data_IF_303435559241
#
_entry.id   IF_303435559241
#
_cell.length_a   1.000
_cell.length_b   1.000
_cell.length_c   1.000
_cell.angle_alpha   90.00
_cell.angle_beta   90.00
_cell.angle_gamma   90.00
#
_symmetry.space_group_name_H-M   'P 1'
#
loop_
_entity.id
_entity.type
_entity.pdbx_description
1 polymer ?
#
# COMPACT_ATOMS: atom_id res chain seq x y z
N UNK A 1 7.87 -2.77 8.64
CA UNK A 1 6.59 -3.20 8.42
C UNK A 1 6.20 -4.57 8.20
N UNK A 2 5.67 -5.19 9.11
CA UNK A 2 5.51 -6.16 9.81
C UNK A 2 4.66 -7.13 9.19
N UNK A 3 4.54 -8.81 9.67
CA UNK A 3 3.98 -9.78 8.82
C UNK A 3 2.25 -9.23 9.11
N UNK A 4 2.17 -8.90 10.27
CA UNK A 4 0.64 -8.38 11.15
C UNK A 4 0.48 -7.46 10.22
N UNK A 5 1.42 -6.13 9.41
CA UNK A 5 0.75 -5.02 8.85
C UNK A 5 -0.24 -5.57 7.64
N UNK A 6 0.36 -6.83 7.20
CA UNK A 6 -0.86 -7.39 6.21
C UNK A 6 -1.59 -8.55 6.20
N UNK A 7 -1.99 -8.17 7.49
CA UNK A 7 -3.00 -9.62 8.45
C UNK A 7 -4.17 -8.96 8.61
N UNK A 8 -5.37 -8.79 8.02
CA UNK A 8 -6.59 -7.61 8.50
C UNK A 8 -7.25 -8.26 9.48
N UNK A 9 -7.74 -7.75 10.40
CA UNK A 9 -8.62 -8.52 11.73
C UNK A 9 -9.31 -9.05 10.75
N UNK A 10 -9.80 -10.19 11.86
CA UNK A 10 -11.02 -10.51 11.44
C UNK A 10 -12.45 -9.89 11.21
N UNK A 11 -12.19 -9.10 12.28
CA UNK A 11 -13.66 -8.22 12.29
C UNK A 11 -13.06 -6.36 12.35
N UNK A 12 -13.12 -5.56 10.82
CA UNK A 12 -12.85 -4.29 11.30
C UNK A 12 -13.27 -3.79 12.28
N UNK A 13 -12.88 -3.09 13.10
CA UNK A 13 -13.31 -1.73 14.33
C UNK A 13 -13.51 -0.68 13.82
N UNK A 14 -13.94 -0.47 13.61
CA UNK A 14 -14.39 0.95 12.97
C UNK A 14 -14.70 1.99 13.99
N UNK A 15 -15.22 1.70 15.32
CA UNK A 15 -14.94 2.62 16.52
C UNK A 15 -13.62 2.91 16.78
N UNK A 16 -12.65 2.08 16.91
CA UNK A 16 -11.04 2.62 17.06
C UNK A 16 -10.81 3.23 15.58
N UNK A 17 -10.99 2.65 14.39
CA UNK A 17 -10.74 3.70 13.57
C UNK A 17 -11.20 5.17 13.65
N UNK A 18 -12.59 5.43 13.36
CA UNK A 18 -13.08 6.94 13.92
C UNK A 18 -12.15 7.34 14.95
N UNK A 19 -12.01 7.12 16.31
CA UNK A 19 -11.36 7.61 16.96
C UNK A 19 -9.65 7.91 16.81
N UNK A 20 -8.91 7.08 16.32
CA UNK A 20 -7.80 7.12 15.94
C UNK A 20 -7.79 8.03 14.53
N UNK A 21 -8.81 8.46 13.75
CA UNK A 21 -8.58 9.54 12.62
C UNK A 21 -9.19 10.61 13.37
N UNK A 22 -9.88 10.74 14.26
CA UNK A 22 -10.11 12.08 15.09
C UNK A 22 -9.08 12.53 15.89
N UNK A 23 -7.98 12.14 16.15
CA UNK A 23 -6.78 12.43 17.01
C UNK A 23 -5.41 12.41 15.62
N UNK A 24 -5.77 12.13 14.72
CA UNK A 24 -4.96 12.41 13.02
C UNK A 24 -4.30 13.87 12.64
N UNK A 25 -3.48 14.11 12.53
CA UNK A 25 -3.13 15.51 12.04
C UNK A 25 -2.32 14.93 10.92
N UNK A 26 -2.03 16.03 10.08
CA UNK A 26 -0.97 15.81 8.25
C UNK A 26 -0.09 15.80 9.23
N UNK A 27 1.21 15.12 8.55
CA UNK A 27 2.59 14.90 9.26
C UNK A 27 2.35 13.81 9.85
N UNK A 28 1.49 13.25 10.19
CA UNK A 28 1.44 11.87 11.17
C UNK A 28 2.32 11.03 10.30
N UNK A 29 2.76 9.86 11.26
CA UNK A 29 3.60 9.23 10.38
C UNK A 29 2.87 7.74 10.73
N UNK A 30 2.18 6.50 9.92
CA UNK A 30 1.14 5.51 10.30
C UNK A 30 1.71 4.69 9.34
N UNK A 31 0.97 3.62 9.99
CA UNK A 31 0.97 2.45 8.90
C UNK A 31 -0.63 2.09 8.76
N UNK A 32 -1.32 2.05 7.29
CA UNK A 32 -3.02 1.78 7.15
C UNK A 32 -2.49 0.42 6.25
N UNK A 33 -3.63 -0.41 6.85
CA UNK A 33 -4.02 -2.17 6.25
C UNK A 33 -5.35 -1.61 5.38
N UNK A 34 -5.51 -2.05 3.92
CA UNK A 34 -5.98 -1.69 2.95
C UNK A 34 -6.35 -3.27 2.36
N UNK A 35 -7.93 -3.31 2.23
CA UNK A 35 -8.15 -4.33 1.16
C UNK A 35 -9.75 -4.04 0.24
N UNK A 36 -8.89 -4.49 -0.99
CA UNK A 36 -9.67 -4.32 -2.05
C UNK A 36 -10.14 -5.51 -3.09
N UNK A 37 -10.91 -5.72 -3.93
CA UNK A 37 -11.02 -6.70 -4.57
C UNK A 37 -9.79 -6.90 -5.87
N UNK A 38 -9.34 -6.08 -5.92
CA UNK A 38 -8.83 -5.30 -7.02
C UNK A 38 -7.14 -5.99 -6.83
N UNK A 39 -6.81 -5.41 -5.28
CA UNK A 39 -5.40 -5.30 -5.10
C UNK A 39 -4.84 -6.12 -4.02
N UNK A 40 -6.54 -6.77 -3.05
CA UNK A 40 -6.09 -7.92 -2.27
C UNK A 40 -5.75 -7.06 -1.47
N UNK A 41 -5.04 -7.41 0.27
CA UNK A 41 -4.81 -6.99 0.89
C UNK A 41 -3.48 -6.16 0.91
N UNK A 42 -3.27 -5.13 1.46
CA UNK A 42 -2.28 -3.98 1.26
C UNK A 42 -1.67 -3.39 1.95
N UNK A 43 -0.25 -3.00 2.66
CA UNK A 43 -0.02 -2.25 3.98
C UNK A 43 0.24 -0.78 3.23
N UNK A 44 -0.17 0.31 3.19
CA UNK A 44 0.88 1.89 3.17
C UNK A 44 1.33 2.07 4.63
N UNK A 45 2.67 2.61 4.31
CA UNK A 45 3.31 3.13 5.48
C UNK A 45 4.05 4.51 4.89
N UNK A 46 3.73 5.28 5.53
CA UNK A 46 4.43 7.17 5.72
C UNK A 46 3.45 8.06 6.46
N UNK A 47 3.85 9.55 5.62
CA UNK A 47 3.29 10.10 6.66
C UNK A 47 1.99 10.69 5.86
N UNK A 48 1.00 11.00 6.90
CA UNK A 48 -0.56 11.34 6.35
C UNK A 48 -0.57 12.75 5.91
N UNK A 49 -1.24 12.99 4.38
CA UNK A 49 -1.09 14.22 3.92
C UNK A 49 -2.79 14.65 4.13
N UNK A 50 -2.72 15.83 4.32
CA UNK A 50 -4.19 16.46 4.46
C UNK A 50 -4.73 16.60 2.83
N UNK A 51 -5.41 15.92 2.19
CA UNK A 51 -5.82 16.59 0.71
C UNK A 51 -7.09 17.42 0.82
N UNK A 52 -6.27 18.72 0.17
CA UNK A 52 -7.61 19.95 0.32
C UNK A 52 -8.49 20.00 -0.93
N UNK A 53 -8.35 18.76 -2.02
CA UNK A 53 -9.31 18.55 -2.98
C UNK A 53 -10.37 17.59 -2.26
N UNK A 54 -9.93 16.67 -1.66
CA UNK A 54 -10.91 15.56 -1.10
C UNK A 54 -11.44 16.11 0.36
N UNK A 55 -10.92 16.62 1.36
CA UNK A 55 -11.19 17.16 2.59
C UNK A 55 -10.91 16.06 3.38
N UNK A 56 -10.24 15.92 2.89
CA UNK A 56 -9.61 13.86 4.06
C UNK A 56 -8.51 13.64 3.77
N UNK A 57 -8.15 13.19 5.23
CA UNK A 57 -6.95 12.40 5.23
C UNK A 57 -6.29 11.04 4.22
N UNK A 58 -4.95 11.17 3.41
CA UNK A 58 -4.71 10.19 2.58
C UNK A 58 -2.89 9.93 2.79
N UNK A 59 -2.84 8.27 2.61
CA UNK A 59 -1.56 8.16 2.91
C UNK A 59 -1.31 7.41 1.20
N UNK A 60 -0.15 7.63 1.01
CA UNK A 60 -0.05 7.01 -0.24
C UNK A 60 -0.66 7.19 -1.39
N UNK A 61 -1.54 8.45 -1.53
CA UNK A 61 -2.96 8.59 -2.95
C UNK A 61 -4.40 7.63 -1.75
N UNK A 62 -4.08 6.76 -1.01
CA UNK A 62 -5.22 5.87 -0.56
C UNK A 62 -6.16 6.99 0.61
N UNK A 63 -7.75 7.16 0.58
CA UNK A 63 -8.01 7.88 1.01
C UNK A 63 -7.75 6.86 2.90
N UNK A 64 -7.69 7.31 3.86
CA UNK A 64 -7.84 7.05 5.58
C UNK A 64 -8.95 7.16 5.57
N UNK A 65 -9.90 8.20 5.56
CA UNK A 65 -10.99 8.70 6.00
C UNK A 65 -12.00 9.46 4.51
N UNK A 66 -13.44 9.12 4.59
CA UNK A 66 -14.16 10.19 3.72
C UNK A 66 -15.38 11.03 5.39
N UNK A 67 -15.35 12.25 4.55
CA UNK A 67 -16.26 12.97 5.86
C UNK A 67 -16.02 12.54 7.14
N UNK A 68 -14.97 12.29 8.04
CA UNK A 68 -14.39 12.21 8.74
C UNK A 68 -14.64 10.32 9.57
N UNK A 69 -15.15 9.57 8.18
CA UNK A 69 -15.34 8.55 8.80
C UNK A 69 -14.36 7.31 7.97
N UNK A 70 -14.31 6.27 9.10
CA UNK A 70 -12.60 5.32 7.65
C UNK A 70 -13.42 4.59 6.55
N UNK A 71 -12.63 4.99 5.68
CA UNK A 71 -12.62 4.67 4.29
C UNK A 71 -13.11 3.34 4.50
N UNK A 72 -13.91 2.67 3.40
CA UNK A 72 -14.36 1.15 3.74
C UNK A 72 -13.38 -0.12 3.61
N UNK A 73 -12.18 0.25 3.03
CA UNK A 73 -11.36 -0.48 2.68
C UNK A 73 -10.25 -0.44 3.49
N UNK A 74 -10.53 1.09 4.31
CA UNK A 74 -9.72 0.53 5.55
C UNK A 74 -9.88 -0.50 6.59
N UNK A 75 -8.89 -1.26 6.73
CA UNK A 75 -9.20 -2.22 8.10
C UNK A 75 -8.08 -2.01 9.38
N UNK A 76 -7.06 -1.52 9.23
CA UNK A 76 -6.34 -1.47 10.02
C UNK A 76 -5.15 -0.14 10.39
N UNK A 77 -5.31 0.73 11.08
CA UNK A 77 -4.65 2.13 11.27
C UNK A 77 -3.55 2.17 12.87
N UNK A 78 -2.41 1.99 12.50
CA UNK A 78 -1.91 1.98 13.85
C UNK A 78 -0.26 3.43 13.32
N UNK A 79 0.00 3.84 14.65
CA UNK A 79 1.39 5.16 14.87
C UNK A 79 2.47 4.17 14.50
N UNK A 80 3.09 5.03 13.56
CA UNK A 80 4.70 4.75 12.88
C UNK A 80 5.86 4.93 13.61
N UNK A 81 6.53 4.58 14.71
CA UNK A 81 7.03 5.33 15.67
C UNK A 81 8.23 5.78 14.93
N UNK A 82 9.05 6.69 15.49
CA UNK A 82 10.71 7.37 15.62
C UNK A 82 11.74 6.16 15.19
N UNK A 83 11.40 5.33 16.49
CA UNK A 83 12.73 4.12 15.92
C UNK A 83 12.01 2.94 14.59
N UNK A 84 10.98 2.57 14.48
CA UNK A 84 10.73 2.25 13.27
C UNK A 84 10.78 2.91 12.11
N UNK A 85 10.98 3.89 12.31
CA UNK A 85 10.82 4.73 10.82
C UNK A 85 12.70 5.23 10.52
N UNK A 86 13.54 5.35 11.68
CA UNK A 86 14.59 4.99 11.48
C UNK A 86 15.75 3.79 10.87
N UNK A 87 15.12 2.59 11.36
CA UNK A 87 15.21 1.40 11.12
C UNK A 87 14.94 0.98 9.41
N UNK A 88 13.81 1.63 9.00
CA UNK A 88 12.67 1.18 7.45
C UNK A 88 13.91 1.95 7.08
N UNK A 89 14.08 3.54 7.23
CA UNK A 89 15.42 4.00 5.75
C UNK A 89 16.36 3.12 5.51
N UNK A 90 16.98 2.78 7.07
CA UNK A 90 18.33 2.12 7.04
C UNK A 90 18.28 0.44 6.45
N UNK A 91 16.93 -0.05 6.15
CA UNK A 91 17.11 -1.04 5.64
C UNK A 91 16.80 -1.45 3.98
N UNK A 92 16.34 0.34 3.78
CA UNK A 92 15.79 0.37 2.04
C UNK A 92 17.19 0.04 1.35
N UNK A 93 16.88 -1.08 0.29
CA UNK A 93 18.05 -1.02 -0.50
C UNK A 93 18.58 -0.01 -1.43
N UNK A 94 20.18 -0.25 -1.04
CA UNK A 94 20.66 1.24 -1.48
C UNK A 94 21.06 0.79 -3.22
N UNK A 95 21.04 -0.07 -4.05
CA UNK A 95 21.26 -0.63 -5.24
C UNK A 95 19.86 0.50 -5.88
N UNK A 96 19.71 0.67 -7.23
CA UNK A 96 18.95 1.18 -7.86
C UNK A 96 17.93 0.23 -7.97
N UNK A 97 16.39 0.89 -8.00
CA UNK A 97 15.48 0.01 -7.93
C UNK A 97 15.62 -1.46 -9.41
N UNK A 98 15.79 -2.13 -9.22
CA UNK A 98 15.61 -2.93 -10.71
C UNK A 98 13.98 -3.97 -10.59
N UNK A 99 13.19 -4.15 -11.34
CA UNK A 99 12.46 -5.38 -11.96
C UNK A 99 13.30 -6.94 -12.48
N UNK A 100 13.09 -7.88 -11.63
CA UNK A 100 13.26 -9.06 -12.37
C UNK A 100 12.40 -9.91 -12.32
N UNK A 101 12.62 -11.27 -12.75
CA UNK A 101 11.57 -12.39 -12.80
C UNK A 101 11.16 -12.80 -11.79
N UNK A 102 11.20 -12.16 -10.36
CA UNK A 102 10.71 -12.26 -9.24
C UNK A 102 9.68 -11.24 -8.77
N UNK A 103 9.46 -10.21 -9.57
CA UNK A 103 8.97 -9.33 -9.13
C UNK A 103 7.42 -9.42 -10.52
N UNK A 104 6.94 -10.55 -10.08
CA UNK A 104 5.70 -11.00 -11.06
C UNK A 104 4.34 -11.25 -10.08
N UNK A 105 3.12 -11.33 -11.19
CA UNK A 105 2.17 -11.59 -10.47
C UNK A 105 1.94 -13.01 -9.23
N UNK A 106 1.51 -12.26 -8.08
CA UNK A 106 1.24 -13.15 -7.12
C UNK A 106 2.52 -13.36 -6.21
N UNK A 107 3.98 -12.32 -6.51
CA UNK A 107 4.25 -12.65 -5.43
C UNK A 107 4.57 -11.15 -4.12
N UNK A 108 4.51 -11.32 -3.25
CA UNK A 108 4.71 -10.65 -2.06
C UNK A 108 6.23 -9.25 -1.95
N UNK A 109 5.40 -8.49 -2.47
CA UNK A 109 6.53 -7.47 -2.23
C UNK A 109 6.47 -6.23 -1.30
N UNK A 110 7.54 -5.31 -0.91
CA UNK A 110 7.43 -4.30 -0.88
C UNK A 110 8.00 -3.28 -1.49
N UNK A 111 7.49 -1.90 -1.80
CA UNK A 111 8.01 -1.22 -3.28
C UNK A 111 7.97 0.58 -2.24
N UNK A 112 9.00 0.92 -1.92
CA UNK A 112 9.56 2.63 -1.62
C UNK A 112 8.89 3.24 -3.02
N UNK A 113 8.33 4.50 -2.68
CA UNK A 113 7.97 5.33 -3.44
C UNK A 113 8.21 6.12 -3.27
N UNK A 114 8.38 7.43 -3.89
CA UNK A 114 8.75 9.20 -4.02
C UNK A 114 7.75 9.73 -5.19
N UNK A 115 6.58 10.37 -4.24
CA UNK A 115 5.74 11.50 -4.85
C UNK A 115 5.96 12.48 -4.42
N UNK A 116 5.82 13.78 -5.36
CA UNK A 116 5.52 15.06 -4.51
C UNK A 116 4.54 15.46 -3.63
N UNK A 117 3.25 14.95 -3.57
CA UNK A 117 2.05 14.75 -3.45
C UNK A 117 2.51 14.26 -1.79
N UNK A 118 3.01 13.19 -1.83
CA UNK A 118 2.93 12.32 -0.51
C UNK A 118 4.46 11.88 0.00
N UNK A 119 5.13 12.45 -0.26
CA UNK A 119 6.83 12.07 0.38
C UNK A 119 7.17 11.06 -0.31
N UNK A 120 7.84 10.38 0.65
CA UNK A 120 8.74 8.83 0.51
C UNK A 120 7.67 8.01 1.73
N UNK A 121 7.05 7.07 1.16
CA UNK A 121 6.50 5.82 1.48
C UNK A 121 6.53 4.59 0.95
N UNK A 122 6.10 3.55 1.79
CA UNK A 122 6.23 2.09 1.55
C UNK A 122 4.92 1.96 1.20
N UNK A 123 4.98 0.77 -0.03
CA UNK A 123 3.51 -0.44 0.09
C UNK A 123 4.16 -1.53 0.16
N UNK A 124 3.51 -2.57 0.73
CA UNK A 124 3.43 -4.18 0.65
C UNK A 124 2.12 -4.45 0.17
N UNK A 125 2.37 -5.85 -0.71
CA UNK A 125 0.67 -6.17 -0.94
C UNK A 125 1.16 -7.01 -2.21
N UNK A 126 0.31 -7.86 -2.01
CA UNK A 126 0.68 -8.99 -3.44
C UNK A 126 1.00 -8.40 -5.08
N UNK A 127 2.10 -8.42 -5.41
CA UNK A 127 1.77 -8.24 -6.71
C UNK A 127 0.48 -8.37 -7.68
N UNK A 128 0.09 -7.55 -8.90
CA UNK A 128 -1.29 -7.55 -9.66
C UNK A 128 -0.41 -7.33 -10.69
N UNK A 129 -0.34 -8.06 -11.99
CA UNK A 129 -0.34 -7.91 -13.49
C UNK A 129 -1.43 -6.96 -13.80
N UNK A 130 -1.30 -6.32 -14.94
CA UNK A 130 -2.58 -5.63 -15.91
C UNK A 130 -1.50 -6.30 -16.80
N UNK A 131 -2.80 -7.06 -17.68
CA UNK A 131 -2.80 -6.92 -19.23
C UNK A 131 -3.70 -6.19 -20.21
N UNK A 132 -3.79 -4.69 -19.73
CA UNK A 132 -4.24 -3.78 -20.59
C UNK A 132 -3.02 -3.06 -20.92
N UNK A 133 -2.01 -2.90 -20.29
CA UNK A 133 -0.58 -1.75 -20.60
C UNK A 133 0.31 -2.41 -19.78
N UNK A 134 0.60 -4.00 -19.95
CA UNK A 134 1.29 -5.05 -19.59
C UNK A 134 2.60 -4.27 -18.61
N UNK A 135 1.78 -4.20 -16.74
CA UNK A 135 2.04 -3.42 -15.58
C UNK A 135 2.13 -4.30 -14.51
N UNK A 136 2.93 -4.23 -13.75
CA UNK A 136 2.96 -5.19 -12.21
C UNK A 136 2.75 -4.06 -11.31
N UNK A 137 1.68 -3.72 -10.46
CA UNK A 137 0.94 -3.15 -9.48
C UNK A 137 1.28 -3.36 -8.11
N UNK A 138 1.53 -2.71 -6.70
CA UNK A 138 1.16 -2.94 -5.88
C UNK A 138 0.04 -2.25 -5.30
N UNK A 139 -0.73 -2.02 -4.59
CA UNK A 139 -1.69 -1.22 -4.00
C UNK A 139 -2.26 0.02 -4.51
N UNK A 140 -2.46 -0.41 -5.67
CA UNK A 140 -2.99 0.18 -7.08
C UNK A 140 -1.30 1.28 -7.66
N UNK A 141 -0.61 1.05 -6.87
CA UNK A 141 0.56 1.77 -7.43
C UNK A 141 1.61 1.08 -8.55
N UNK A 142 1.98 2.16 -8.93
CA UNK A 142 2.98 0.95 -10.31
C UNK A 142 3.98 0.62 -9.92
N UNK A 143 4.43 -0.41 -10.05
CA UNK A 143 5.91 -0.84 -10.27
C UNK A 143 6.94 -1.13 -11.29
N UNK A 144 6.27 -1.59 -12.49
CA UNK A 144 6.58 -1.44 -13.32
C UNK A 144 5.69 -1.39 -14.74
N UNK A 145 6.28 -1.19 -15.83
CA UNK A 145 5.20 -0.82 -17.26
C UNK A 145 6.23 -1.54 -18.37
N UNK A 146 5.50 -2.65 -18.90
CA UNK A 146 6.95 -3.22 -19.97
C UNK A 146 8.15 -3.42 -19.66
N UNK A 147 8.37 -4.37 -18.63
CA UNK A 147 9.48 -4.36 -17.75
C UNK A 147 10.22 -3.30 -17.53
N UNK A 148 9.85 -2.50 -17.49
CA UNK A 148 10.87 -1.13 -16.82
C UNK A 148 9.93 -0.41 -16.15
N UNK A 149 10.83 -0.38 -14.75
CA UNK A 149 10.38 0.45 -13.55
C UNK A 149 9.88 1.98 -13.39
N UNK A 150 8.87 2.41 -13.03
CA UNK A 150 8.13 3.24 -13.08
C UNK A 150 8.86 4.18 -11.89
N UNK A 151 9.29 5.89 -12.81
CA UNK A 151 10.15 6.91 -12.59
C UNK A 151 9.98 6.88 -10.77
N UNK A 152 8.70 6.50 -10.45
CA UNK A 152 8.57 6.83 -8.43
C UNK A 152 8.72 6.10 -8.13
N UNK A 153 9.57 4.81 -8.59
CA UNK A 153 10.00 3.55 -7.83
C UNK A 153 11.71 3.95 -7.08
N UNK A 154 11.75 3.74 -5.59
CA UNK A 154 13.17 4.30 -5.38
C UNK A 154 14.16 2.75 -4.93
N UNK A 155 12.81 1.85 -4.50
CA UNK A 155 13.20 0.49 -4.21
C UNK A 155 12.24 -0.69 -4.10
N UNK A 156 12.87 -1.76 -4.48
CA UNK A 156 11.65 -2.82 -4.57
C UNK A 156 12.40 -4.10 -3.56
N UNK A 157 11.78 -4.60 -2.96
CA UNK A 157 12.02 -6.20 -2.30
C UNK A 157 10.91 -6.99 -2.58
N UNK A 158 11.68 -8.12 -2.66
CA UNK A 158 10.40 -9.43 -2.89
C UNK A 158 10.48 -9.64 -1.55
N UNK A 159 9.64 -10.28 -0.55
CA UNK A 159 9.45 -10.60 0.67
C UNK A 159 9.56 -12.13 0.77
N UNK A 160 8.39 -12.19 -0.17
CA UNK A 160 7.99 -13.91 -0.54
C UNK A 160 7.85 -14.23 -2.42
N UNK A 161 8.55 -15.07 -2.67
CA UNK A 161 7.95 -15.52 -3.88
C UNK A 161 6.68 -16.17 -4.25
N UNK A 162 6.35 -16.02 -5.80
CA UNK A 162 4.94 -16.87 -6.18
C UNK A 162 4.20 -17.59 -5.56
N UNK A 163 3.37 -18.19 -4.83
CA UNK A 163 2.99 -18.85 -3.86
C UNK A 163 4.12 -19.46 -2.72
N UNK A 164 5.03 -18.42 -2.00
CA UNK A 164 5.64 -18.60 -0.89
C UNK A 164 4.67 -17.70 0.31
N UNK A 165 3.65 -17.26 0.35
CA UNK A 165 2.54 -16.66 0.79
C UNK A 165 1.59 -17.13 1.27
N UNK A 166 0.58 -17.05 2.43
CA UNK A 166 -0.54 -17.78 3.01
C UNK A 166 -1.81 -16.57 1.95
N UNK A 167 -1.41 -15.08 1.73
CA UNK A 167 -2.36 -13.97 1.39
C UNK A 167 -3.29 -14.66 -0.26
N UNK A 168 -4.17 -14.61 -0.18
CA UNK A 168 -5.37 -14.65 -1.51
C UNK A 168 -4.65 -13.84 -2.31
N UNK A 169 -4.39 -14.46 -3.29
CA UNK A 169 -4.07 -14.16 -4.80
C UNK A 169 -4.74 -12.98 -5.70
N UNK A 170 -4.86 -11.88 -5.92
CA UNK A 170 -5.90 -11.14 -6.73
C UNK A 170 -6.13 -11.30 -7.79
N UNK A 171 -6.99 -11.58 -8.73
CA UNK A 171 -6.97 -11.22 -10.21
C UNK A 171 -5.95 -10.72 -10.80
N UNK A 172 -5.56 -10.98 -12.21
CA UNK A 172 -5.37 -9.99 -13.33
C UNK A 172 -5.88 -9.12 -13.52
N UNK A 173 -5.83 -7.29 -13.93
CA UNK A 173 -6.41 -6.51 -14.12
C UNK A 173 -6.48 -7.00 -15.60
N UNK A 174 -7.52 -7.15 -16.48
CA UNK A 174 -7.54 -7.16 -17.73
C UNK A 174 -8.70 -6.23 -18.63
N UNK A 175 -9.15 -5.53 -17.35
CA UNK A 175 -10.05 -4.25 -17.44
C UNK A 175 -9.75 -2.73 -16.61
N UNK A 176 -9.82 -1.82 -16.51
CA UNK A 176 -9.43 -0.60 -16.26
C UNK A 176 -11.21 -0.28 -15.38
N UNK A 177 -11.77 -0.75 -14.72
CA UNK A 177 -13.26 -0.57 -14.37
C UNK A 177 -13.42 0.24 -13.23
N UNK A 178 -14.12 0.55 -12.68
CA UNK A 178 -14.63 1.26 -11.07
C UNK A 178 -14.10 0.35 -10.03
N UNK A 179 -13.20 0.52 -9.59
CA UNK A 179 -12.48 0.07 -7.98
C UNK A 179 -13.75 -0.14 -6.86
N UNK A 180 -14.04 -1.34 -6.30
CA UNK A 180 -14.67 -1.75 -5.17
C UNK A 180 -13.71 -1.88 -4.10
N UNK A 181 -14.86 -1.82 -2.99
CA UNK A 181 -13.95 -2.16 -1.54
C UNK A 181 -14.22 -3.53 -1.57
N UNK A 182 -13.63 -4.90 -1.28
CA UNK A 182 -13.53 -6.07 -1.14
C UNK A 182 -14.98 -6.52 0.16
N UNK A 183 -15.29 -6.96 -0.01
CA UNK A 183 -16.82 -7.37 0.23
C UNK A 183 -15.62 -8.01 1.76
N UNK A 184 -16.26 -7.74 3.03
CA UNK A 184 -15.39 -8.75 4.41
C UNK A 184 -16.38 -9.66 4.99
#
# INVERSE_FOLDING_TARGET
MTDDDLTPPAKRNVKALTAFLGEMEAGDAVVATFTTDRYGVFAVRGEVVQSQLLGAFTLGSHPLDSNRKPSKALQLLRTFHSAEREEAAASRPSDPAAVDESVAHGALIRVTYSEPAYGVFDVAGVAVHSSVDDSILVGSWMVSTHDRIAERVLAVEVLAPVGGHELAVPREITSWGNESAADV
#
